data_IF_512247799382
#
_entry.id   IF_512247799382
#
_cell.length_a   1.000
_cell.length_b   1.000
_cell.length_c   1.000
_cell.angle_alpha   90.00
_cell.angle_beta   90.00
_cell.angle_gamma   90.00
#
_symmetry.space_group_name_H-M   'P 1'
#
loop_
_entity.id
_entity.type
_entity.pdbx_description
1 polymer ?
#
# COMPACT_ATOMS: atom_id res chain seq x y z
N UNK A 1 -37.02 79.78 -16.88
CA UNK A 1 -37.53 79.44 -15.77
C UNK A 1 -37.61 78.04 -16.12
N UNK A 2 -36.66 77.44 -15.80
CA UNK A 2 -36.63 74.98 -15.99
C UNK A 2 -36.07 75.00 -14.87
N UNK A 3 -37.24 74.51 -14.68
CA UNK A 3 -37.23 73.43 -13.13
C UNK A 3 -36.60 72.14 -13.82
N UNK A 4 -35.90 71.58 -12.84
CA UNK A 4 -34.97 70.35 -12.70
C UNK A 4 -35.60 69.86 -11.72
N UNK A 5 -36.36 68.22 -11.87
CA UNK A 5 -36.92 67.63 -10.49
C UNK A 5 -35.28 66.55 -10.84
N UNK A 6 -35.35 65.94 -9.58
CA UNK A 6 -34.57 65.12 -9.05
C UNK A 6 -35.18 63.93 -8.79
N UNK A 7 -34.35 63.19 -9.71
CA UNK A 7 -35.00 61.76 -10.13
C UNK A 7 -34.01 60.57 -8.86
N UNK A 8 -34.89 60.23 -7.71
CA UNK A 8 -34.67 59.85 -6.27
C UNK A 8 -34.29 57.94 -7.15
N UNK A 9 -33.29 57.29 -7.21
CA UNK A 9 -32.38 56.13 -7.96
C UNK A 9 -32.73 55.16 -6.38
N UNK A 10 -33.68 54.32 -6.06
CA UNK A 10 -34.03 53.58 -5.12
C UNK A 10 -33.17 52.23 -5.39
N UNK A 11 -32.24 51.76 -4.95
CA UNK A 11 -31.55 51.05 -4.75
C UNK A 11 -32.09 49.68 -4.26
N UNK A 12 -32.38 48.65 -4.65
CA UNK A 12 -32.58 47.52 -3.84
C UNK A 12 -31.65 46.91 -3.52
N UNK A 13 -30.91 46.78 -2.65
CA UNK A 13 -30.33 46.03 -1.61
C UNK A 13 -30.50 44.37 -1.56
N UNK A 14 -30.50 43.50 -2.68
CA UNK A 14 -30.94 42.01 -2.29
C UNK A 14 -29.66 41.56 -1.23
N UNK A 15 -30.46 41.45 -0.28
CA UNK A 15 -29.75 41.03 0.42
C UNK A 15 -29.59 39.15 0.14
N UNK A 16 -28.59 38.52 -0.79
CA UNK A 16 -28.34 37.13 -0.34
C UNK A 16 -28.12 36.65 0.92
N UNK A 17 -29.08 35.71 1.66
CA UNK A 17 -28.81 35.01 2.37
C UNK A 17 -27.69 34.22 1.80
N UNK A 18 -27.16 33.27 2.49
CA UNK A 18 -26.15 32.34 2.33
C UNK A 18 -26.45 31.42 2.61
N UNK A 19 -27.10 30.87 1.18
CA UNK A 19 -27.24 29.52 0.90
C UNK A 19 -26.88 28.24 2.18
N UNK A 20 -27.29 28.37 3.03
CA UNK A 20 -26.90 26.81 4.38
C UNK A 20 -26.96 25.90 3.32
N UNK A 21 -26.18 25.50 2.42
CA UNK A 21 -26.28 24.27 1.87
C UNK A 21 -26.39 23.12 2.90
N UNK A 22 -27.35 22.63 2.66
CA UNK A 22 -27.97 21.06 3.60
C UNK A 22 -27.03 20.53 2.54
N UNK A 23 -25.97 19.94 4.79
CA UNK A 23 -25.28 18.68 3.98
C UNK A 23 -26.02 17.43 3.89
N UNK A 24 -25.24 17.16 2.27
CA UNK A 24 -26.78 15.90 2.20
C UNK A 24 -26.10 14.32 3.22
N UNK A 25 -27.24 13.35 3.62
CA UNK A 25 -26.90 12.92 4.73
C UNK A 25 -26.74 11.54 3.60
N UNK A 26 -25.90 10.74 3.64
CA UNK A 26 -26.75 9.27 2.76
C UNK A 26 -26.92 8.32 4.09
N UNK A 27 -28.17 7.55 4.47
CA UNK A 27 -28.44 6.33 4.93
C UNK A 27 -28.71 5.25 4.44
N UNK A 28 -27.31 4.66 5.62
CA UNK A 28 -27.45 3.25 5.01
C UNK A 28 -27.09 1.80 5.99
N UNK A 29 -27.65 1.14 6.15
CA UNK A 29 -27.69 -0.31 7.32
C UNK A 29 -25.81 -0.17 7.38
N UNK A 30 -24.97 -0.36 6.49
CA UNK A 30 -23.22 -0.75 6.55
C UNK A 30 -22.84 0.57 5.78
N UNK A 31 -22.38 1.33 6.51
CA UNK A 31 -21.31 2.86 6.07
C UNK A 31 -19.82 1.92 6.03
N UNK A 32 -18.99 1.97 4.89
CA UNK A 32 -17.79 1.14 4.90
C UNK A 32 -16.24 2.29 4.90
N UNK A 33 -15.85 2.41 5.53
CA UNK A 33 -14.94 3.79 5.04
C UNK A 33 -13.57 2.99 4.28
N UNK A 34 -13.09 3.44 3.38
CA UNK A 34 -11.86 2.65 2.71
C UNK A 34 -12.19 2.18 1.53
N UNK A 35 -11.87 2.27 0.39
CA UNK A 35 -11.36 1.77 -0.90
C UNK A 35 -10.38 0.82 -1.39
N UNK A 36 -10.62 -0.50 -0.15
CA UNK A 36 -9.42 -1.51 -0.26
C UNK A 36 -10.18 -3.00 -0.38
N UNK A 37 -9.68 -3.81 -0.93
CA UNK A 37 -9.84 -5.12 -1.42
C UNK A 37 -11.10 -5.76 -0.69
N UNK A 38 -10.78 -5.48 1.41
CA UNK A 38 -11.74 -5.47 2.01
C UNK A 38 -13.19 -4.93 2.37
N UNK A 39 -13.13 -3.71 1.68
CA UNK A 39 -14.03 -2.78 1.78
C UNK A 39 -15.16 -3.00 0.66
N UNK A 40 -14.30 -3.62 -0.40
CA UNK A 40 -15.39 -4.36 -1.50
C UNK A 40 -16.22 -5.23 -1.35
N UNK A 41 -15.34 -6.43 -0.90
CA UNK A 41 -16.09 -7.65 -0.29
C UNK A 41 -16.67 -7.67 0.93
N UNK A 42 -16.51 -7.16 2.01
CA UNK A 42 -17.61 -6.61 2.93
C UNK A 42 -18.70 -5.89 2.58
N UNK A 43 -18.51 -5.43 1.21
CA UNK A 43 -19.51 -4.69 0.67
C UNK A 43 -20.35 -6.09 0.09
N UNK A 44 -19.88 -6.73 -0.89
CA UNK A 44 -20.81 -7.64 -1.88
C UNK A 44 -21.21 -8.56 -0.47
N UNK A 45 -20.77 -8.89 0.48
CA UNK A 45 -20.75 -9.84 1.57
C UNK A 45 -22.99 -8.82 2.26
N UNK A 46 -22.37 -8.04 2.60
CA UNK A 46 -23.55 -6.95 2.81
C UNK A 46 -24.85 -6.50 1.78
N UNK A 47 -24.68 -6.82 0.92
CA UNK A 47 -25.87 -7.05 -0.68
C UNK A 47 -26.22 -8.25 -0.59
N UNK A 48 -25.22 -9.41 -0.25
CA UNK A 48 -25.95 -10.87 -0.37
C UNK A 48 -26.50 -11.03 0.23
N UNK A 49 -26.29 -10.20 2.14
CA UNK A 49 -27.14 -10.77 3.36
C UNK A 49 -28.61 -9.61 2.94
N UNK A 50 -28.83 -8.72 1.83
CA UNK A 50 -30.07 -7.87 2.04
C UNK A 50 -30.24 -6.72 2.80
N UNK A 51 -28.41 -6.45 2.58
CA UNK A 51 -28.48 -5.00 3.45
C UNK A 51 -27.72 -3.43 2.69
N UNK A 52 -28.44 -2.42 2.60
CA UNK A 52 -28.03 -1.22 2.17
C UNK A 52 -26.40 -0.84 3.00
N UNK A 53 -25.71 -0.86 1.79
CA UNK A 53 -24.29 -0.25 1.67
C UNK A 53 -23.91 1.19 1.15
N UNK A 54 -23.16 1.46 1.95
CA UNK A 54 -22.02 2.70 1.09
C UNK A 54 -20.66 1.90 1.09
N UNK A 55 -19.61 2.40 0.13
CA UNK A 55 -18.52 2.34 0.30
C UNK A 55 -18.06 4.20 0.04
N UNK A 56 -17.62 4.54 1.40
CA UNK A 56 -16.88 5.80 1.28
C UNK A 56 -15.39 5.86 1.53
N UNK A 57 -15.00 5.99 0.25
CA UNK A 57 -13.35 6.03 -0.23
C UNK A 57 -12.92 7.44 -0.32
N UNK A 58 -11.40 7.41 0.60
CA UNK A 58 -10.36 8.47 0.67
C UNK A 58 -10.01 8.20 -1.26
N UNK A 59 -10.37 7.16 -1.25
CA UNK A 59 -9.20 6.90 -2.81
C UNK A 59 -10.57 7.17 -4.40
N UNK A 60 -9.72 7.15 -5.24
CA UNK A 60 -10.45 7.25 -6.62
C UNK A 60 -10.08 5.82 -6.88
N UNK A 61 -9.50 4.43 -6.46
CA UNK A 61 -9.40 3.51 -7.47
C UNK A 61 -10.23 2.23 -5.94
N UNK A 62 -10.19 1.21 -6.26
CA UNK A 62 -10.98 0.31 -5.40
C UNK A 62 -9.76 -0.85 -5.49
N UNK A 63 -9.78 -1.34 -4.77
CA UNK A 63 -9.09 -2.55 -4.37
C UNK A 63 -7.95 -2.82 -3.90
N UNK A 64 -6.64 -1.37 -3.39
CA UNK A 64 -6.12 -1.16 -2.60
C UNK A 64 -4.96 -1.46 -3.36
N UNK A 65 -3.69 -2.00 -2.14
CA UNK A 65 -3.19 -3.01 -3.03
C UNK A 65 -3.18 -4.04 -4.36
N UNK A 66 -4.12 -5.10 -3.97
CA UNK A 66 -4.29 -6.26 -5.34
C UNK A 66 -4.42 -5.32 -6.01
N UNK A 67 -5.45 -4.14 -6.40
CA UNK A 67 -5.09 -2.91 -7.78
C UNK A 67 -3.83 -2.24 -7.75
N UNK A 68 -3.29 -2.29 -6.79
CA UNK A 68 -1.89 -1.12 -6.92
C UNK A 68 -0.78 -1.87 -7.23
N UNK A 69 -0.31 -2.67 -7.60
CA UNK A 69 0.84 -3.66 -8.13
C UNK A 69 1.10 -4.61 -7.11
N UNK A 70 0.85 -5.03 -6.56
CA UNK A 70 0.86 -6.26 -5.38
C UNK A 70 -0.40 -7.72 -6.48
N UNK A 71 0.65 -8.20 -7.68
CA UNK A 71 -0.29 -8.93 -8.22
C UNK A 71 0.38 -10.33 -8.34
N UNK A 72 1.71 -10.44 -7.46
CA UNK A 72 2.74 -12.09 -7.43
C UNK A 72 1.73 -12.43 -5.52
N UNK A 73 0.55 -12.96 -5.90
CA UNK A 73 0.03 -13.67 -4.79
C UNK A 73 0.95 -14.68 -3.77
N UNK A 74 1.61 -14.15 -2.76
CA UNK A 74 1.89 -15.00 -1.75
C UNK A 74 0.75 -16.21 -1.30
N UNK A 75 0.69 -17.37 -2.16
CA UNK A 75 -0.50 -18.28 -1.55
C UNK A 75 -0.36 -19.47 -0.32
N UNK A 76 0.97 -19.38 -0.14
CA UNK A 76 0.58 -20.62 0.78
C UNK A 76 0.49 -22.27 0.46
N UNK A 77 -0.90 -22.37 1.31
CA UNK A 77 -1.58 -23.62 0.98
C UNK A 77 -3.50 -23.06 0.65
N UNK A 78 -2.93 -22.68 -0.77
CA UNK A 78 -4.11 -22.04 -1.52
C UNK A 78 -5.65 -22.36 -0.89
N UNK A 79 -5.29 -24.02 -0.76
CA UNK A 79 -6.82 -24.99 -0.54
C UNK A 79 -7.69 -24.50 1.00
N UNK A 80 -7.31 -23.57 1.83
CA UNK A 80 -8.03 -23.01 2.88
C UNK A 80 -8.25 -21.92 2.44
N UNK A 81 -7.81 -20.99 1.29
CA UNK A 81 -8.36 -19.98 0.62
C UNK A 81 -9.94 -19.90 0.07
N UNK A 82 -10.69 -19.41 0.76
CA UNK A 82 -12.29 -19.93 0.20
C UNK A 82 -13.19 -18.97 0.21
N UNK A 83 -14.49 -19.02 0.33
CA UNK A 83 -15.34 -17.52 0.14
C UNK A 83 -15.32 -16.60 -0.79
N UNK A 84 -15.42 -15.53 -0.58
CA UNK A 84 -14.87 -14.39 -1.56
C UNK A 84 -13.90 -14.37 -2.17
N UNK A 85 -12.97 -14.46 -0.97
CA UNK A 85 -11.65 -14.48 -2.16
C UNK A 85 -11.48 -15.59 -3.03
N UNK A 86 -11.66 -16.73 -2.97
CA UNK A 86 -11.74 -17.59 -3.91
C UNK A 86 -11.90 -17.08 -5.28
N UNK A 87 -13.86 -16.67 -4.79
CA UNK A 87 -14.64 -16.21 -6.27
C UNK A 87 -13.30 -14.70 -7.03
N UNK A 88 -12.83 -13.82 -5.87
CA UNK A 88 -12.09 -13.07 -7.05
C UNK A 88 -11.27 -13.89 -7.19
N UNK A 89 -9.99 -14.54 -7.29
CA UNK A 89 -9.47 -15.18 -7.74
C UNK A 89 -9.52 -16.15 -9.44
N UNK A 90 -11.29 -16.62 -9.10
CA UNK A 90 -11.62 -16.97 -10.07
C UNK A 90 -12.29 -16.36 -10.57
N UNK A 91 -12.51 -14.78 -10.53
CA UNK A 91 -13.17 -14.09 -11.80
C UNK A 91 -11.45 -13.70 -12.36
N UNK A 92 -10.65 -13.51 -11.90
CA UNK A 92 -9.00 -12.98 -12.21
C UNK A 92 -8.88 -14.35 -13.31
N UNK A 93 -9.28 -15.21 -12.80
CA UNK A 93 -9.18 -16.54 -13.97
C UNK A 93 -10.33 -16.19 -15.21
N UNK A 94 -11.54 -16.03 -14.89
CA UNK A 94 -12.37 -15.67 -16.06
C UNK A 94 -11.71 -14.79 -16.84
N UNK A 95 -10.88 -13.61 -16.13
CA UNK A 95 -10.44 -12.54 -17.11
C UNK A 95 -9.51 -13.11 -18.26
N UNK A 96 -8.40 -14.17 -17.49
CA UNK A 96 -7.60 -14.43 -18.00
C UNK A 96 -7.72 -15.85 -19.65
N UNK A 97 -9.38 -16.32 -19.25
CA UNK A 97 -9.87 -16.80 -20.14
C UNK A 97 -9.87 -16.00 -21.82
N UNK A 98 -9.99 -14.68 -21.53
CA UNK A 98 -10.70 -13.63 -22.88
C UNK A 98 -9.04 -13.39 -23.47
N UNK A 99 -8.86 -13.54 -25.04
CA UNK A 99 -7.92 -13.49 -25.62
C UNK A 99 -7.33 -11.89 -25.32
N UNK A 100 -8.10 -10.88 -25.50
CA UNK A 100 -8.25 -9.42 -25.31
C UNK A 100 -7.22 -9.24 -24.13
N UNK A 101 -7.50 -9.93 -22.97
CA UNK A 101 -6.21 -9.63 -21.35
C UNK A 101 -5.13 -9.88 -21.91
N UNK A 102 -4.34 -11.32 -22.94
CA UNK A 102 -3.14 -11.43 -23.32
C UNK A 102 -2.74 -10.57 -24.71
N UNK A 103 -2.62 -8.82 -23.76
CA UNK A 103 -2.07 -7.71 -25.54
C UNK A 103 -0.43 -8.17 -25.98
N UNK A 104 0.10 -8.16 -25.02
CA UNK A 104 1.36 -8.48 -24.93
C UNK A 104 2.54 -9.51 -24.70
N UNK A 105 1.52 -10.66 -24.54
CA UNK A 105 1.97 -11.92 -24.38
C UNK A 105 1.04 -12.95 -25.00
N UNK A 106 1.24 -14.27 -25.19
CA UNK A 106 0.67 -15.27 -25.01
C UNK A 106 0.75 -15.87 -23.96
N UNK A 107 -0.84 -16.72 -23.92
CA UNK A 107 -0.66 -17.49 -22.72
C UNK A 107 0.19 -18.73 -22.24
N UNK A 108 0.80 -19.12 -23.82
CA UNK A 108 1.61 -20.63 -24.00
C UNK A 108 2.98 -20.33 -23.56
N UNK A 109 3.24 -18.73 -23.81
CA UNK A 109 4.41 -17.71 -23.21
C UNK A 109 4.88 -17.30 -21.97
N UNK A 110 4.17 -17.42 -20.94
CA UNK A 110 4.06 -16.67 -19.69
C UNK A 110 4.35 -17.48 -18.92
N UNK A 111 4.54 -18.92 -18.91
CA UNK A 111 5.54 -19.79 -18.07
C UNK A 111 4.89 -20.68 -16.96
N UNK A 112 3.89 -19.40 -16.61
CA UNK A 112 2.93 -20.16 -15.42
C UNK A 112 3.60 -19.84 -13.85
N UNK A 113 4.58 -19.51 -14.05
CA UNK A 113 5.36 -19.21 -12.69
C UNK A 113 4.65 -18.77 -11.41
N UNK A 114 4.80 -19.24 -9.98
CA UNK A 114 3.59 -18.71 -9.39
C UNK A 114 4.45 -18.76 -7.98
N UNK A 115 4.44 -18.69 -6.74
CA UNK A 115 5.07 -18.82 -5.68
C UNK A 115 4.80 -20.25 -4.59
N UNK A 116 5.49 -21.21 -5.35
CA UNK A 116 5.34 -22.78 -4.88
C UNK A 116 3.96 -23.57 -5.57
N UNK A 117 3.39 -22.75 -6.53
CA UNK A 117 2.59 -22.92 -7.08
C UNK A 117 2.35 -22.49 -8.57
N UNK A 118 1.30 -23.32 -9.63
CA UNK A 118 1.37 -22.70 -10.74
C UNK A 118 0.27 -21.42 -10.66
N UNK A 119 0.36 -20.28 -10.98
CA UNK A 119 -0.19 -19.33 -11.63
C UNK A 119 -1.38 -19.51 -11.68
N UNK A 120 -1.56 -20.07 -12.94
CA UNK A 120 -2.86 -20.65 -13.37
C UNK A 120 -3.22 -22.15 -12.52
N UNK A 121 -4.14 -22.28 -12.37
CA UNK A 121 -4.58 -23.55 -11.33
C UNK A 121 -5.95 -23.40 -12.92
N UNK A 122 -5.95 -24.75 -13.67
CA UNK A 122 -7.38 -24.91 -14.32
C UNK A 122 -8.01 -25.63 -14.11
N UNK A 123 -7.42 -26.65 -12.99
CA UNK A 123 -8.43 -27.44 -12.51
C UNK A 123 -9.24 -26.92 -11.23
N UNK A 124 -8.75 -25.79 -10.47
CA UNK A 124 -9.71 -25.66 -9.71
C UNK A 124 -10.53 -23.77 -9.97
N UNK A 125 -10.29 -23.75 -11.52
CA UNK A 125 -10.39 -22.21 -12.21
C UNK A 125 -10.09 -21.30 -11.25
N UNK A 126 -8.79 -21.19 -10.66
CA UNK A 126 -8.47 -19.67 -10.39
C UNK A 126 -6.78 -19.29 -10.82
N UNK A 127 -6.81 -18.21 -10.73
CA UNK A 127 -5.60 -17.72 -11.33
C UNK A 127 -4.79 -16.64 -9.87
N UNK A 128 -3.50 -17.00 -10.05
CA UNK A 128 -3.22 -16.36 -8.52
C UNK A 128 -2.33 -15.20 -8.16
N UNK A 129 -1.73 -14.78 -9.88
CA UNK A 129 -0.77 -13.75 -10.21
C UNK A 129 -1.81 -12.89 -11.51
N UNK A 130 -1.31 -11.86 -11.25
CA UNK A 130 -2.43 -10.80 -12.11
C UNK A 130 -1.80 -9.88 -12.28
N UNK A 131 -2.23 -8.95 -13.38
CA UNK A 131 -2.16 -7.69 -13.47
C UNK A 131 -2.68 -6.45 -12.93
N UNK A 132 -2.41 -5.61 -12.48
CA UNK A 132 -3.30 -4.28 -11.54
C UNK A 132 -4.20 -4.50 -12.18
N UNK A 133 -4.55 -3.62 -12.98
CA UNK A 133 -5.91 -3.07 -14.13
C UNK A 133 -6.48 -4.46 -14.10
N UNK A 134 -6.30 -5.62 -14.27
CA UNK A 134 -6.98 -6.95 -14.20
C UNK A 134 -8.04 -6.93 -13.07
N UNK A 135 -7.06 -6.87 -11.75
CA UNK A 135 -7.56 -6.88 -10.51
C UNK A 135 -9.01 -5.69 -9.89
N UNK A 136 -8.40 -4.07 -10.43
CA UNK A 136 -8.93 -3.13 -10.28
C UNK A 136 -10.27 -3.68 -11.11
N UNK A 137 -10.33 -3.81 -12.63
CA UNK A 137 -11.48 -4.47 -13.34
C UNK A 137 -12.49 -5.28 -12.38
N UNK A 138 -11.71 -6.02 -11.80
CA UNK A 138 -13.15 -7.14 -10.74
C UNK A 138 -13.29 -6.51 -9.89
N UNK A 139 -12.68 -5.80 -9.21
CA UNK A 139 -13.77 -4.67 -8.17
C UNK A 139 -14.82 -4.24 -8.43
N UNK A 140 -14.38 -3.31 -9.64
CA UNK A 140 -15.15 -2.49 -10.60
C UNK A 140 -16.63 -3.39 -10.53
N UNK A 141 -16.34 -4.24 -11.59
CA UNK A 141 -17.05 -5.45 -11.79
C UNK A 141 -18.03 -6.08 -10.23
N UNK A 142 -17.54 -6.29 -9.59
CA UNK A 142 -18.37 -6.74 -8.50
C UNK A 142 -18.84 -5.30 -7.82
N UNK A 143 -18.61 -4.23 -7.56
CA UNK A 143 -19.36 -2.84 -7.73
C UNK A 143 -20.73 -2.90 -8.39
N UNK A 144 -20.44 -3.02 -9.55
CA UNK A 144 -21.39 -3.00 -10.95
C UNK A 144 -22.41 -3.60 -10.57
N UNK A 145 -22.29 -5.13 -10.38
CA UNK A 145 -23.09 -6.35 -10.65
C UNK A 145 -23.83 -6.57 -9.36
N UNK A 146 -23.47 -6.09 -7.68
CA UNK A 146 -24.36 -5.87 -6.65
C UNK A 146 -24.50 -4.51 -6.45
N UNK A 147 -24.62 -3.82 -7.79
CA UNK A 147 -25.23 -2.60 -7.21
C UNK A 147 -24.64 -1.61 -5.97
N UNK A 148 -23.41 -1.98 -5.76
CA UNK A 148 -22.54 -1.18 -4.56
C UNK A 148 -22.94 0.56 -5.00
N UNK A 149 -23.36 1.22 -3.80
CA UNK A 149 -23.11 2.84 -3.73
C UNK A 149 -21.60 2.73 -3.16
N UNK A 150 -20.66 3.97 -4.27
CA UNK A 150 -19.33 4.03 -3.81
C UNK A 150 -19.28 5.58 -4.18
N UNK A 151 -18.84 6.62 -2.99
CA UNK A 151 -18.15 7.76 -3.08
C UNK A 151 -16.91 7.47 -2.68
N UNK A 152 -16.30 8.65 -3.91
CA UNK A 152 -14.33 8.27 -3.61
C UNK A 152 -14.39 9.95 -3.43
N UNK A 153 -12.88 10.08 -3.63
CA UNK A 153 -12.47 11.25 -2.86
C UNK A 153 -13.20 12.00 -1.94
N UNK A 154 -13.69 10.76 -1.08
CA UNK A 154 -14.70 11.76 0.39
C UNK A 154 -13.21 11.46 1.62
N UNK A 155 -12.94 12.00 2.03
CA UNK A 155 -11.81 12.11 3.30
C UNK A 155 -12.64 12.18 4.41
N UNK A 156 -12.29 11.10 5.38
CA UNK A 156 -12.73 11.47 6.84
C UNK A 156 -12.83 12.83 7.29
N UNK A 157 -13.20 13.54 7.98
CA UNK A 157 -12.93 14.53 8.97
C UNK A 157 -12.33 13.85 10.50
N UNK A 158 -11.14 13.97 10.29
CA UNK A 158 -10.84 13.14 11.61
C UNK A 158 -11.03 13.53 13.09
N UNK A 159 -10.98 14.66 12.88
CA UNK A 159 -11.49 15.67 14.17
C UNK A 159 -12.52 15.94 14.88
N UNK A 160 -13.57 16.06 13.68
CA UNK A 160 -15.02 16.33 14.00
C UNK A 160 -16.32 15.40 12.98
N UNK A 161 -15.64 15.06 12.62
CA UNK A 161 -16.71 13.80 11.48
C UNK A 161 -17.35 12.56 12.20
N UNK A 162 -16.66 12.23 13.04
CA UNK A 162 -17.03 10.72 13.44
C UNK A 162 -17.99 11.58 15.11
N UNK A 163 -19.28 11.11 14.87
CA UNK A 163 -20.34 10.75 15.48
C UNK A 163 -20.70 9.57 16.68
N UNK A 164 -20.54 9.58 17.96
CA UNK A 164 -20.78 8.37 18.82
C UNK A 164 -21.33 8.90 19.69
N UNK A 165 -22.14 7.96 19.85
CA UNK A 165 -23.40 7.66 20.93
C UNK A 165 -23.98 6.25 21.42
N UNK A 166 -23.66 6.39 23.25
CA UNK A 166 -23.92 5.35 23.60
C UNK A 166 -22.86 3.93 23.59
N UNK A 167 -21.76 4.62 22.92
CA UNK A 167 -20.81 3.59 22.71
C UNK A 167 -20.79 3.13 20.82
N UNK A 168 -22.07 3.07 20.56
CA UNK A 168 -22.02 3.13 18.67
C UNK A 168 -21.72 4.34 18.48
N UNK A 169 -21.55 4.27 17.16
CA UNK A 169 -21.19 5.12 15.80
C UNK A 169 -22.16 5.43 15.27
N UNK A 170 -22.94 6.67 15.23
CA UNK A 170 -23.82 7.09 14.41
C UNK A 170 -23.91 7.69 13.27
N UNK A 171 -22.64 8.69 12.50
CA UNK A 171 -22.67 9.10 11.55
C UNK A 171 -20.90 9.33 11.58
N UNK A 172 -20.13 9.17 10.27
CA UNK A 172 -19.34 9.98 9.99
C UNK A 172 -19.69 11.33 8.42
N UNK A 173 -18.56 12.43 8.83
CA UNK A 173 -18.59 13.26 7.24
C UNK A 173 -17.57 13.41 7.60
N UNK A 174 -16.99 13.65 6.16
CA UNK A 174 -16.08 14.03 5.02
C UNK A 174 -15.55 15.55 5.06
N UNK A 175 -14.42 15.70 4.90
CA UNK A 175 -14.00 17.13 4.96
C UNK A 175 -14.60 17.60 3.32
N UNK A 176 -15.34 17.10 2.28
CA UNK A 176 -16.45 17.59 2.00
C UNK A 176 -17.41 18.13 2.01
N UNK A 177 -17.69 17.74 3.30
CA UNK A 177 -18.79 18.11 4.30
C UNK A 177 -20.50 17.37 4.13
N UNK A 178 -20.32 16.21 3.46
CA UNK A 178 -21.27 14.65 3.42
C UNK A 178 -21.03 14.00 4.66
N UNK A 179 -22.29 13.53 5.03
CA UNK A 179 -22.48 13.02 6.26
C UNK A 179 -23.00 11.89 5.71
N UNK A 180 -22.58 10.66 6.36
CA UNK A 180 -23.02 9.26 6.45
C UNK A 180 -23.56 8.25 7.66
N UNK A 181 -24.95 8.05 7.68
CA UNK A 181 -25.57 7.46 9.15
C UNK A 181 -25.66 5.66 8.56
N UNK A 182 -25.43 5.10 9.75
CA UNK A 182 -25.23 3.80 9.74
C UNK A 182 -25.50 2.95 10.97
N UNK A 183 -26.03 1.85 10.92
CA UNK A 183 -26.10 0.63 12.00
C UNK A 183 -24.59 0.41 11.74
N UNK A 184 -23.84 -0.07 11.49
CA UNK A 184 -22.46 -0.75 11.85
C UNK A 184 -21.55 0.08 10.81
N UNK A 185 -20.38 0.25 10.97
CA UNK A 185 -19.51 0.90 10.31
C UNK A 185 -18.14 0.34 10.36
N UNK A 186 -17.72 -0.06 9.10
CA UNK A 186 -16.23 -0.61 9.21
C UNK A 186 -15.22 0.54 8.89
N UNK A 187 -14.24 0.13 9.21
CA UNK A 187 -12.80 0.76 8.51
C UNK A 187 -12.00 -0.31 8.17
N UNK A 188 -12.16 -0.03 7.27
CA UNK A 188 -11.11 -0.95 5.49
C UNK A 188 -10.31 -0.57 4.91
N UNK A 189 -9.66 0.85 5.83
CA UNK A 189 -8.34 1.37 5.38
C UNK A 189 -6.74 0.77 5.76
N UNK A 190 -6.24 1.05 5.65
CA UNK A 190 -4.54 0.63 6.13
C UNK A 190 -4.18 1.62 7.48
N UNK A 191 -4.57 2.66 7.52
CA UNK A 191 -4.43 3.79 8.50
C UNK A 191 -5.30 3.68 9.58
N UNK A 192 -6.02 2.93 9.59
CA UNK A 192 -6.95 2.57 10.75
C UNK A 192 -7.63 4.34 11.42
N UNK A 193 -8.08 4.94 10.07
CA UNK A 193 -8.53 6.74 10.50
C UNK A 193 -9.79 6.83 11.66
N UNK A 194 -10.62 5.84 10.91
CA UNK A 194 -12.06 5.75 11.66
C UNK A 194 -12.10 5.03 12.76
N UNK A 195 -11.03 4.27 13.06
CA UNK A 195 -11.27 3.22 14.51
C UNK A 195 -10.30 4.73 15.45
N UNK A 196 -9.06 5.19 15.15
CA UNK A 196 -8.89 6.61 16.07
C UNK A 196 -9.97 7.73 16.02
N UNK A 197 -10.50 7.57 15.04
CA UNK A 197 -11.70 9.06 15.49
C UNK A 197 -12.75 8.92 16.22
N UNK A 198 -13.36 7.37 16.26
CA UNK A 198 -14.32 6.93 16.75
C UNK A 198 -13.71 6.77 18.44
N UNK A 199 -12.15 6.63 18.55
CA UNK A 199 -11.72 6.77 20.04
C UNK A 199 -11.71 5.45 20.36
N UNK A 200 -11.44 4.21 19.29
CA UNK A 200 -11.06 2.78 19.72
C UNK A 200 -9.57 2.97 20.51
N UNK A 201 -9.37 1.79 21.08
CA UNK A 201 -8.14 1.86 21.55
C UNK A 201 -7.05 1.23 20.61
N UNK A 202 -5.90 1.75 20.41
CA UNK A 202 -5.15 0.35 19.54
C UNK A 202 -3.78 1.29 19.79
N UNK A 203 -3.01 0.76 19.00
CA UNK A 203 -1.37 0.59 19.45
C UNK A 203 -0.34 0.61 17.76
N UNK A 204 0.07 1.77 17.87
CA UNK A 204 1.07 1.97 16.74
C UNK A 204 2.90 1.64 16.98
N UNK A 205 3.33 0.74 16.12
CA UNK A 205 4.79 0.89 16.10
C UNK A 205 5.22 -0.71 16.76
N UNK A 206 5.78 -1.59 17.28
CA UNK A 206 5.81 -2.77 17.84
C UNK A 206 6.15 -3.32 19.79
N UNK A 207 5.16 -3.87 19.15
CA UNK A 207 4.60 -4.12 21.27
C UNK A 207 6.40 -5.35 21.85
N UNK A 208 6.65 -4.72 22.93
CA UNK A 208 7.03 -5.69 23.49
C UNK A 208 6.70 -6.89 23.42
N UNK A 209 8.01 -7.94 23.09
CA UNK A 209 7.70 -9.54 23.15
C UNK A 209 6.89 -9.96 24.36
N UNK A 210 7.02 -9.27 25.87
CA UNK A 210 6.36 -9.58 27.17
C UNK A 210 4.95 -8.87 27.32
N UNK A 211 4.24 -8.07 25.99
CA UNK A 211 2.86 -8.05 26.31
C UNK A 211 1.71 -8.94 25.44
N UNK A 212 2.39 -9.59 24.95
CA UNK A 212 1.46 -11.30 24.49
C UNK A 212 2.11 -11.84 24.87
N UNK A 213 3.50 -12.15 25.13
CA UNK A 213 4.15 -13.37 25.45
C UNK A 213 4.85 -13.66 24.03
N UNK A 214 4.96 -12.84 22.91
CA UNK A 214 5.65 -13.54 21.78
C UNK A 214 6.94 -13.45 22.32
N UNK A 215 7.58 -14.36 20.43
CA UNK A 215 9.01 -14.19 20.49
C UNK A 215 9.55 -13.26 19.48
N UNK A 216 8.82 -13.38 18.69
CA UNK A 216 9.13 -12.47 17.36
C UNK A 216 8.71 -11.01 16.82
N UNK A 217 7.78 -10.38 17.74
CA UNK A 217 7.80 -9.37 17.82
C UNK A 217 8.30 -8.06 17.94
N UNK A 218 8.03 -7.18 18.87
CA UNK A 218 9.61 -6.27 19.57
C UNK A 218 10.62 -6.13 18.44
N UNK A 219 11.42 -5.30 18.85
CA UNK A 219 13.31 -5.58 18.41
C UNK A 219 13.87 -6.71 18.19
N UNK A 220 13.90 -7.03 16.82
CA UNK A 220 15.05 -8.04 16.14
C UNK A 220 16.13 -8.21 15.91
N UNK A 221 17.04 -7.52 16.54
CA UNK A 221 18.36 -7.45 16.07
C UNK A 221 19.31 -8.93 16.00
N UNK A 222 19.65 -9.02 15.00
CA UNK A 222 20.98 -10.18 15.14
C UNK A 222 19.94 -11.26 14.22
N UNK A 223 19.03 -10.80 13.79
CA UNK A 223 18.35 -12.02 12.68
C UNK A 223 17.95 -11.75 11.34
N UNK A 224 19.13 -12.60 10.98
CA UNK A 224 19.02 -12.33 9.33
C UNK A 224 18.59 -13.18 8.77
N UNK A 225 17.57 -12.39 7.98
CA UNK A 225 16.80 -13.65 7.07
C UNK A 225 16.77 -13.44 5.64
N UNK A 226 16.49 -13.82 4.78
CA UNK A 226 16.76 -13.80 3.43
C UNK A 226 18.40 -12.63 3.38
N UNK A 227 18.39 -12.15 1.97
CA UNK A 227 19.49 -11.33 1.16
C UNK A 227 18.86 -9.87 1.68
N UNK A 228 18.14 -9.59 2.95
CA UNK A 228 18.41 -8.27 3.25
C UNK A 228 19.29 -7.40 3.97
N UNK A 229 20.15 -7.81 3.94
CA UNK A 229 21.33 -7.43 5.16
C UNK A 229 22.31 -7.28 4.48
N UNK A 230 23.10 -6.35 5.20
CA UNK A 230 24.47 -5.97 4.76
C UNK A 230 25.69 -7.00 5.01
N UNK A 231 25.84 -8.30 5.42
CA UNK A 231 26.46 -9.29 5.74
C UNK A 231 26.13 -10.93 4.71
N UNK A 232 25.09 -9.79 3.40
CA UNK A 232 24.53 -10.68 2.12
C UNK A 232 26.13 -10.39 1.11
N UNK A 233 26.56 -9.04 1.49
CA UNK A 233 27.69 -9.29 0.33
C UNK A 233 29.36 -9.28 0.60
N UNK A 234 29.63 -9.56 0.02
CA UNK A 234 31.34 -10.12 0.12
C UNK A 234 32.50 -9.34 0.86
N UNK A 235 31.91 -8.22 0.87
CA UNK A 235 32.63 -7.18 1.80
C UNK A 235 32.20 -5.97 2.53
N UNK A 236 32.65 -5.85 3.72
CA UNK A 236 32.36 -4.93 4.50
C UNK A 236 31.88 -3.36 3.80
N UNK A 237 30.76 -2.86 4.39
CA UNK A 237 30.49 -1.27 3.74
C UNK A 237 30.35 -0.70 4.83
N UNK A 238 31.06 0.39 4.86
CA UNK A 238 31.37 1.80 5.82
C UNK A 238 30.15 2.29 5.79
N UNK A 239 29.50 2.50 6.92
CA UNK A 239 28.10 3.64 6.72
C UNK A 239 28.41 4.88 6.56
N UNK A 240 29.40 5.05 6.87
CA UNK A 240 30.04 7.02 6.94
C UNK A 240 30.67 7.11 5.29
N UNK A 241 30.38 8.65 5.58
CA UNK A 241 30.24 9.83 4.27
C UNK A 241 31.95 9.30 3.68
N UNK A 242 32.47 9.34 5.10
CA UNK A 242 33.84 8.84 4.54
C UNK A 242 34.56 7.40 5.46
N UNK A 243 34.60 6.79 4.61
CA UNK A 243 34.70 5.05 4.47
C UNK A 243 35.97 5.04 5.92
N UNK A 244 35.39 4.47 7.04
CA UNK A 244 35.97 4.60 8.49
C UNK A 244 36.10 5.67 9.13
N UNK A 245 35.58 6.51 8.73
CA UNK A 245 35.63 7.80 9.81
C UNK A 245 34.13 8.44 10.39
N UNK A 246 34.06 7.82 11.62
CA UNK A 246 32.72 7.86 11.89
C UNK A 246 32.31 9.96 11.89
N UNK A 247 33.75 10.80 12.11
CA UNK A 247 33.26 11.98 12.33
C UNK A 247 32.48 12.34 11.00
N UNK A 248 32.71 11.82 9.91
CA UNK A 248 32.16 12.11 8.63
C UNK A 248 30.48 12.34 8.89
N UNK A 249 30.31 11.48 9.82
CA UNK A 249 28.48 11.46 9.87
C UNK A 249 28.08 10.12 8.90
N UNK A 250 27.16 9.47 9.00
CA UNK A 250 26.46 8.53 8.10
C UNK A 250 25.57 9.19 6.69
N UNK A 251 26.23 8.26 5.75
CA UNK A 251 25.78 7.92 4.59
C UNK A 251 23.90 8.19 4.30
N UNK A 252 23.28 9.38 3.61
CA UNK A 252 22.04 9.11 3.77
C UNK A 252 21.54 7.65 3.84
N UNK A 253 20.28 7.41 4.66
CA UNK A 253 18.90 7.24 4.30
C UNK A 253 20.02 5.62 5.22
N UNK A 254 21.50 6.11 6.33
CA UNK A 254 21.49 5.07 7.12
C UNK A 254 21.33 5.90 8.76
N UNK A 255 20.64 4.79 9.56
CA UNK A 255 20.04 5.14 10.90
C UNK A 255 21.23 5.73 11.60
N UNK A 256 21.10 6.82 12.47
CA UNK A 256 22.50 7.01 13.43
C UNK A 256 22.10 6.56 14.57
N UNK A 257 20.80 5.76 15.11
CA UNK A 257 20.64 5.31 16.69
C UNK A 257 20.96 4.11 16.20
N UNK A 258 21.23 3.47 17.39
CA UNK A 258 21.26 1.85 17.79
C UNK A 258 19.66 1.39 17.40
N UNK A 259 19.72 -0.18 17.24
CA UNK A 259 18.81 -0.59 17.22
C UNK A 259 17.23 -0.61 18.09
N UNK A 260 18.15 -0.38 19.55
CA UNK A 260 17.21 -0.73 20.47
C UNK A 260 17.86 -2.49 20.98
N UNK A 261 17.05 -2.78 21.99
CA UNK A 261 17.23 -4.12 22.90
C UNK A 261 16.02 -4.99 22.49
N UNK A 262 16.80 -6.46 21.61
CA UNK A 262 16.08 -7.53 21.70
C UNK A 262 15.11 -7.67 22.25
N UNK A 263 13.42 -7.96 21.54
CA UNK A 263 12.44 -8.19 22.39
C UNK A 263 11.48 -7.09 23.22
N UNK A 264 12.21 -5.49 23.35
CA UNK A 264 11.63 -4.80 23.69
C UNK A 264 10.55 -3.90 22.35
N UNK A 265 9.83 -3.61 23.15
CA UNK A 265 8.62 -2.33 21.89
C UNK A 265 9.60 -1.09 21.69
N UNK A 266 8.80 -0.60 20.37
CA UNK A 266 8.95 1.04 20.12
C UNK A 266 7.82 1.49 19.32
N UNK A 267 7.51 2.96 18.91
CA UNK A 267 7.08 2.96 17.99
C UNK A 267 7.43 3.04 16.14
N UNK A 268 8.47 2.46 15.66
CA UNK A 268 8.70 2.46 14.48
C UNK A 268 7.83 1.54 13.87
N UNK A 269 7.58 1.81 12.68
CA UNK A 269 7.24 0.58 11.94
C UNK A 269 7.77 0.20 10.48
N UNK A 270 7.62 -1.26 9.86
CA UNK A 270 7.97 -1.39 8.76
C UNK A 270 8.30 -0.43 7.46
N UNK A 271 9.13 -1.01 7.27
CA UNK A 271 9.28 -0.16 6.08
C UNK A 271 8.44 -0.19 4.50
N UNK A 272 8.00 0.94 4.39
CA UNK A 272 6.53 1.02 2.58
C UNK A 272 7.73 1.47 1.77
N UNK A 273 6.84 1.07 0.81
CA UNK A 273 7.33 1.01 -0.42
C UNK A 273 6.21 1.33 -1.14
N UNK A 274 6.66 1.14 -2.93
CA UNK A 274 5.43 0.93 -3.85
C UNK A 274 5.51 -0.14 -4.49
N UNK A 275 4.65 -1.15 -5.01
CA UNK A 275 4.82 -1.99 -5.69
C UNK A 275 4.90 -2.37 -7.02
N UNK A 276 5.99 -2.22 -7.42
CA UNK A 276 6.44 -1.19 -8.68
C UNK A 276 6.29 -2.57 -10.03
N UNK A 277 5.15 -2.68 -10.99
CA UNK A 277 4.33 -2.68 -12.24
C UNK A 277 5.64 -2.24 -13.01
N UNK A 278 6.67 -3.06 -13.88
CA UNK A 278 7.01 -2.70 -14.70
C UNK A 278 6.90 -3.57 -15.97
N UNK A 279 7.56 -3.00 -16.76
CA UNK A 279 7.42 -3.86 -18.31
C UNK A 279 8.79 -4.01 -18.98
N UNK A 280 9.30 -5.24 -19.70
CA UNK A 280 10.39 -5.01 -20.47
C UNK A 280 9.66 -5.06 -22.25
N UNK A 281 8.42 -5.17 -22.23
CA UNK A 281 7.94 -5.22 -23.41
C UNK A 281 7.71 -3.99 -24.55
N UNK A 282 9.01 -3.90 -25.57
CA UNK A 282 9.16 -3.20 -26.26
C UNK A 282 7.67 -1.71 -26.55
N UNK A 283 7.08 -2.46 -26.92
CA UNK A 283 5.87 -1.35 -27.39
C UNK A 283 4.89 -0.97 -26.34
N UNK A 284 4.95 -1.41 -24.91
CA UNK A 284 4.58 -1.32 -23.61
C UNK A 284 5.00 0.07 -22.71
N UNK A 285 6.82 -0.14 -23.11
CA UNK A 285 7.45 0.58 -22.34
C UNK A 285 7.47 1.95 -22.41
N UNK A 286 8.01 2.18 -21.21
CA UNK A 286 8.52 3.86 -21.21
C UNK A 286 9.63 4.01 -20.17
N UNK A 287 10.68 4.50 -21.36
CA UNK A 287 12.06 4.31 -20.35
C UNK A 287 11.47 5.06 -19.10
N UNK A 288 12.20 5.06 -17.49
CA UNK A 288 12.17 5.21 -16.05
C UNK A 288 12.25 7.24 -16.56
N UNK A 289 11.62 7.92 -16.25
CA UNK A 289 12.11 9.32 -15.57
C UNK A 289 13.04 9.56 -14.89
N UNK A 290 13.23 11.07 -15.23
CA UNK A 290 14.33 11.38 -13.81
C UNK A 290 13.18 12.19 -13.15
N UNK A 291 12.96 11.71 -11.80
CA UNK A 291 11.80 12.34 -10.97
C UNK A 291 12.15 13.64 -10.74
N UNK A 292 11.20 14.42 -10.26
CA UNK A 292 11.12 15.72 -9.59
C UNK A 292 11.75 15.72 -7.88
N UNK A 293 13.15 16.41 -8.04
CA UNK A 293 13.74 16.22 -6.82
C UNK A 293 14.82 14.98 -6.18
N UNK A 294 15.06 14.57 -7.65
CA UNK A 294 16.20 13.40 -7.52
C UNK A 294 17.99 13.76 -7.41
N UNK A 295 17.68 13.53 -5.98
CA UNK A 295 19.29 13.70 -5.59
C UNK A 295 20.29 12.47 -5.87
N UNK A 296 21.02 11.87 -6.42
CA UNK A 296 22.00 10.88 -6.63
C UNK A 296 22.89 10.21 -5.43
N UNK A 297 23.03 11.26 -4.43
CA UNK A 297 23.55 11.02 -3.09
C UNK A 297 22.83 10.15 -2.32
N UNK A 298 21.60 9.91 -2.58
CA UNK A 298 20.82 9.47 -2.18
C UNK A 298 20.60 7.52 -1.93
N UNK A 299 21.32 7.25 -2.95
CA UNK A 299 21.75 5.86 -3.71
C UNK A 299 23.38 5.66 -3.57
N UNK A 300 24.41 6.66 -2.84
CA UNK A 300 25.73 6.22 -2.48
C UNK A 300 26.12 5.36 -1.39
N UNK A 301 25.08 4.47 -0.99
CA UNK A 301 25.35 3.37 -0.57
C UNK A 301 24.82 2.14 -1.04
N UNK A 302 24.02 1.99 -2.34
CA UNK A 302 23.70 1.61 -2.99
C UNK A 302 24.89 1.28 -3.98
N UNK A 303 25.66 2.24 -4.29
CA UNK A 303 27.09 2.11 -5.18
C UNK A 303 28.37 1.16 -4.13
N UNK A 304 27.62 1.32 -3.00
CA UNK A 304 28.95 0.66 -2.57
C UNK A 304 28.75 -0.53 -1.85
N UNK A 305 26.89 -1.13 -1.87
CA UNK A 305 26.34 -2.67 -2.13
C UNK A 305 26.92 -3.09 -3.32
N UNK A 306 27.24 -2.35 -4.43
CA UNK A 306 27.37 -2.79 -5.60
C UNK A 306 28.93 -2.99 -5.38
N UNK A 307 30.11 -2.10 -5.28
CA UNK A 307 31.39 -2.48 -4.68
C UNK A 307 31.56 -3.77 -4.50
N UNK A 308 30.80 -4.09 -3.28
CA UNK A 308 31.08 -5.15 -2.25
C UNK A 308 30.33 -6.51 -3.15
N UNK A 309 30.28 -6.57 -4.48
CA UNK A 309 29.79 -7.20 -5.17
C UNK A 309 28.50 -7.66 -5.48
N UNK A 310 27.49 -6.98 -5.36
CA UNK A 310 26.11 -7.58 -4.94
C UNK A 310 25.66 -7.30 -6.44
N UNK A 311 25.10 -8.42 -7.04
CA UNK A 311 24.29 -8.39 -8.57
C UNK A 311 22.47 -8.77 -8.55
N UNK A 312 22.45 -9.20 -7.59
CA UNK A 312 21.16 -9.68 -7.35
C UNK A 312 19.84 -8.76 -7.53
N UNK A 313 20.39 -7.61 -8.25
CA UNK A 313 18.71 -6.17 -8.85
C UNK A 313 17.40 -6.91 -8.81
N UNK A 314 17.79 -7.64 -9.96
CA UNK A 314 16.18 -8.58 -10.92
C UNK A 314 15.68 -9.63 -9.58
N UNK A 315 16.69 -10.07 -8.43
CA UNK A 315 15.92 -11.64 -8.38
C UNK A 315 14.36 -11.27 -7.78
N UNK A 316 13.94 -10.16 -7.50
CA UNK A 316 12.44 -10.03 -7.17
C UNK A 316 11.87 -9.19 -7.82
N UNK A 317 11.77 -9.18 -9.45
CA UNK A 317 10.91 -8.82 -10.62
C UNK A 317 10.36 -9.82 -10.79
N UNK A 318 9.15 -9.56 -9.75
CA UNK A 318 8.00 -11.48 -10.09
C UNK A 318 7.52 -11.23 -11.40
N UNK A 319 7.37 -12.10 -12.43
CA UNK A 319 6.64 -12.26 -13.35
C UNK A 319 5.14 -12.00 -13.69
N UNK A 320 4.56 -11.44 -13.85
CA UNK A 320 3.24 -11.18 -13.76
C UNK A 320 2.60 -10.93 -15.71
N UNK A 321 1.45 -11.47 -15.92
CA UNK A 321 0.78 -11.96 -17.32
C UNK A 321 1.34 -10.42 -17.99
N UNK A 322 1.67 -10.56 -19.49
CA UNK A 322 1.85 -9.33 -20.58
C UNK A 322 3.24 -8.93 -20.23
N UNK A 323 4.50 -9.44 -20.28
CA UNK A 323 5.70 -8.99 -19.83
C UNK A 323 5.71 -8.06 -18.86
N UNK A 324 5.00 -8.13 -17.65
CA UNK A 324 4.96 -6.96 -16.70
C UNK A 324 5.35 -8.03 -15.26
N UNK A 325 5.79 -7.35 -14.33
CA UNK A 325 6.45 -7.79 -13.05
C UNK A 325 5.57 -7.07 -11.55
N UNK A 326 5.51 -7.58 -10.60
CA UNK A 326 5.46 -7.21 -9.31
C UNK A 326 6.55 -7.27 -8.97
N UNK A 327 7.37 -6.00 -8.55
CA UNK A 327 8.51 -6.02 -8.05
C UNK A 327 8.57 -5.72 -6.85
N UNK A 328 9.34 -6.13 -6.06
CA UNK A 328 9.23 -6.36 -4.80
C UNK A 328 10.83 -5.64 -4.58
N UNK A 329 11.26 -5.82 -2.68
CA UNK A 329 11.86 -5.29 -2.26
C UNK A 329 13.13 -6.50 -1.98
N UNK A 330 14.53 -6.55 -2.76
CA UNK A 330 15.36 -7.54 -2.80
C UNK A 330 16.45 -6.93 -1.98
N UNK A 331 17.41 -7.46 -1.38
CA UNK A 331 19.22 -7.20 -0.83
C UNK A 331 19.26 -6.08 -0.11
N UNK A 332 20.16 -5.53 0.34
CA UNK A 332 20.83 -4.60 1.44
C UNK A 332 20.38 -3.09 0.73
N UNK A 333 20.29 -2.71 0.22
CA UNK A 333 19.62 -1.71 -0.49
C UNK A 333 18.69 -1.95 -1.51
N UNK A 334 17.23 -1.67 -1.21
CA UNK A 334 16.27 -2.30 -1.92
C UNK A 334 15.04 -1.27 -2.21
N UNK A 335 14.12 -1.15 -2.97
CA UNK A 335 13.15 -0.20 -3.06
C UNK A 335 11.95 0.08 -1.52
N UNK A 336 12.41 -0.78 -0.71
CA UNK A 336 11.88 -0.38 0.66
C UNK A 336 12.66 1.00 1.11
N UNK A 337 12.00 1.83 1.46
CA UNK A 337 12.16 3.05 2.05
C UNK A 337 12.56 3.32 3.74
N UNK A 338 13.37 2.48 4.06
CA UNK A 338 13.48 1.93 5.36
C UNK A 338 13.74 3.52 6.38
N UNK A 339 12.79 3.62 7.15
CA UNK A 339 13.09 4.35 8.46
C UNK A 339 12.42 5.93 7.95
N UNK A 340 11.91 5.56 6.86
CA UNK A 340 11.27 7.16 6.19
C UNK A 340 9.38 7.65 6.07
N UNK A 341 8.60 6.45 7.54
CA UNK A 341 7.36 6.09 7.36
C UNK A 341 7.09 6.25 9.06
N UNK A 342 7.96 6.79 10.22
CA UNK A 342 7.42 6.29 11.55
C UNK A 342 6.56 7.45 11.62
N UNK A 343 6.77 8.63 11.31
CA UNK A 343 5.29 9.30 11.68
C UNK A 343 3.76 9.29 11.07
N UNK A 344 3.90 7.66 9.62
CA UNK A 344 3.19 7.90 8.97
C UNK A 344 1.41 7.89 9.64
N UNK A 345 1.17 6.75 10.52
CA UNK A 345 0.13 6.48 11.18
C UNK A 345 -0.42 7.32 11.76
N UNK A 346 0.17 8.57 12.75
CA UNK A 346 -0.34 9.57 13.21
C UNK A 346 -0.38 10.57 12.59
N UNK A 347 0.19 10.66 11.33
CA UNK A 347 0.50 12.47 10.99
C UNK A 347 -1.12 12.70 10.54
N UNK A 348 -1.00 14.03 10.00
CA UNK A 348 -2.23 14.43 9.33
C UNK A 348 -2.38 14.16 7.88
N UNK A 349 -3.29 14.92 6.81
CA UNK A 349 -3.57 14.17 5.35
C UNK A 349 -2.15 14.83 4.66
N UNK A 350 -2.33 15.94 5.08
CA UNK A 350 -0.66 17.00 4.49
C UNK A 350 0.55 16.24 4.52
N UNK A 351 0.76 15.50 5.72
CA UNK A 351 1.72 15.17 6.18
C UNK A 351 2.44 13.52 5.32
N UNK A 352 1.19 13.04 5.76
CA UNK A 352 1.18 11.61 4.83
C UNK A 352 1.26 12.22 3.65
N UNK A 353 0.72 12.90 2.65
CA UNK A 353 1.01 12.87 1.48
C UNK A 353 2.56 13.47 1.06
N UNK A 354 2.80 13.98 2.17
CA UNK A 354 4.73 14.03 1.96
C UNK A 354 5.33 12.85 1.92
N UNK A 355 5.11 12.38 2.68
CA UNK A 355 5.88 10.85 2.70
C UNK A 355 5.33 9.98 2.14
N UNK A 356 4.43 10.07 1.28
CA UNK A 356 4.03 9.35 -0.17
C UNK A 356 4.95 9.49 -1.27
N UNK A 357 5.18 11.10 -1.52
CA UNK A 357 5.72 11.84 -2.72
C UNK A 357 7.78 11.37 -2.21
N UNK A 358 7.89 11.57 -1.10
CA UNK A 358 9.14 11.05 -0.29
C UNK A 358 9.40 9.16 -1.23
N UNK A 359 8.58 8.60 -1.25
CA UNK A 359 8.66 7.36 -1.27
C UNK A 359 8.45 6.83 -2.95
N UNK A 360 7.21 7.72 -3.60
CA UNK A 360 7.62 8.04 -4.74
C UNK A 360 8.92 8.82 -5.15
N UNK A 361 9.53 9.31 -4.99
CA UNK A 361 11.23 10.17 -5.25
C UNK A 361 12.01 8.90 -5.20
N UNK A 362 11.80 8.69 -4.28
CA UNK A 362 13.09 7.40 -3.82
C UNK A 362 13.24 6.22 -4.82
N UNK A 363 11.75 5.56 -4.78
CA UNK A 363 11.62 4.54 -5.37
C UNK A 363 12.23 5.01 -7.13
N UNK A 364 11.49 5.94 -7.39
CA UNK A 364 11.50 6.75 -9.18
C UNK A 364 13.20 6.64 -9.59
N UNK A 365 13.54 7.58 -8.30
CA UNK A 365 14.75 8.12 -8.47
C UNK A 365 15.77 6.79 -8.07
N UNK A 366 15.98 5.53 -7.60
CA UNK A 366 16.03 4.53 -7.84
C UNK A 366 16.62 3.89 -9.17
N UNK A 367 15.13 3.58 -10.08
CA UNK A 367 14.72 3.13 -11.14
C UNK A 367 16.10 4.06 -12.17
N UNK A 368 16.00 5.20 -11.99
CA UNK A 368 16.67 6.26 -13.12
C UNK A 368 18.11 6.23 -12.30
N UNK A 369 18.38 6.25 -11.22
CA UNK A 369 19.61 5.80 -10.87
C UNK A 369 20.57 4.75 -11.86
N UNK A 370 19.81 3.64 -11.00
CA UNK A 370 20.56 2.48 -11.95
C UNK A 370 20.51 2.28 -13.17
N UNK A 371 19.80 3.03 -13.93
CA UNK A 371 19.90 3.34 -15.22
C UNK A 371 21.23 4.40 -15.82
N UNK A 372 21.62 4.97 -15.32
CA UNK A 372 22.12 6.31 -15.49
C UNK A 372 23.31 6.50 -14.76
N UNK A 373 23.42 6.45 -14.02
CA UNK A 373 24.24 6.57 -12.83
C UNK A 373 25.77 5.96 -13.30
N UNK A 374 27.17 6.66 -13.73
CA UNK A 374 28.57 5.90 -14.18
C UNK A 374 28.80 4.74 -13.18
N UNK A 375 28.37 5.20 -12.11
CA UNK A 375 28.91 4.21 -10.76
C UNK A 375 28.51 2.72 -10.70
N UNK A 376 26.95 2.28 -11.35
CA UNK A 376 26.39 1.45 -11.73
C UNK A 376 27.46 0.52 -12.75
N UNK A 377 27.30 -0.41 -11.92
CA UNK A 377 28.11 -1.70 -12.80
C UNK A 377 27.27 -2.33 -14.62
N UNK A 378 28.03 -1.93 -15.64
CA UNK A 378 27.53 -1.36 -16.90
C UNK A 378 26.22 -2.78 -17.02
N UNK A 379 26.55 -3.89 -16.67
CA UNK A 379 25.81 -5.23 -16.84
C UNK A 379 23.79 -5.23 -16.41
N UNK A 380 24.40 -4.50 -14.81
CA UNK A 380 23.34 -4.19 -14.25
C UNK A 380 22.57 -2.89 -14.73
N UNK A 381 23.00 -1.76 -15.32
CA UNK A 381 22.58 -0.58 -16.34
C UNK A 381 21.71 -1.09 -17.75
N UNK A 382 22.61 -2.03 -18.32
CA UNK A 382 21.99 -2.89 -19.57
C UNK A 382 20.63 -3.30 -18.86
N UNK A 383 20.85 -4.47 -18.23
CA UNK A 383 19.50 -5.27 -17.77
C UNK A 383 18.59 -4.19 -17.19
N UNK A 384 18.48 -3.31 -16.40
CA UNK A 384 17.55 -2.36 -16.17
C UNK A 384 17.41 -1.54 -17.06
N UNK A 385 18.19 -1.14 -18.36
CA UNK A 385 16.78 0.01 -19.25
C UNK A 385 16.36 -0.98 -20.17
N UNK A 386 16.40 -2.16 -20.21
CA UNK A 386 15.29 -3.29 -20.72
C UNK A 386 14.11 -2.94 -20.09
N UNK A 387 13.66 -2.38 -19.04
CA UNK A 387 12.65 -2.58 -18.36
C UNK A 387 12.24 -0.98 -17.87
N UNK A 388 10.41 -0.71 -18.30
CA UNK A 388 10.32 0.60 -17.90
C UNK A 388 9.05 0.72 -17.27
N UNK A 389 8.16 1.74 -17.48
CA UNK A 389 6.99 1.95 -16.69
C UNK A 389 6.00 1.55 -17.94
N UNK A 390 4.68 0.40 -17.36
CA UNK A 390 3.60 0.07 -18.39
C UNK A 390 3.35 1.14 -18.94
N UNK A 391 2.56 1.62 -20.01
CA UNK A 391 2.09 2.32 -20.83
C UNK A 391 0.74 2.14 -20.20
N UNK A 392 -0.30 1.25 -19.88
CA UNK A 392 -1.47 0.71 -20.23
C UNK A 392 -1.92 0.53 -18.59
N UNK A 393 -0.97 0.32 -17.36
CA UNK A 393 -1.05 0.55 -15.94
C UNK A 393 -0.92 1.74 -15.65
N UNK A 394 -2.28 2.14 -14.64
CA UNK A 394 -1.63 3.63 -13.93
C UNK A 394 -1.98 4.95 -14.73
N UNK A 395 -2.70 4.86 -15.96
CA UNK A 395 -2.82 5.59 -16.94
C UNK A 395 -3.13 7.34 -16.62
N UNK A 396 -3.62 7.09 -15.35
CA UNK A 396 -3.84 8.54 -14.42
C UNK A 396 -3.23 8.66 -13.20
N UNK A 397 -2.12 8.22 -13.75
CA UNK A 397 -1.15 8.61 -12.35
C UNK A 397 0.01 8.66 -12.75
N UNK A 398 0.49 8.71 -14.04
CA UNK A 398 1.89 9.05 -14.75
C UNK A 398 2.37 7.31 -14.84
N UNK A 399 1.75 6.52 -14.77
CA UNK A 399 2.34 5.12 -15.12
C UNK A 399 2.58 4.50 -14.01
N UNK A 400 2.33 5.28 -12.64
CA UNK A 400 3.07 4.76 -11.33
C UNK A 400 1.89 4.50 -10.17
N UNK A 401 2.08 3.64 -9.23
CA UNK A 401 0.96 2.76 -9.20
C UNK A 401 0.35 3.87 -8.11
N UNK A 402 -0.58 4.01 -8.20
CA UNK A 402 -1.93 4.87 -7.11
C UNK A 402 -1.77 4.62 -5.47
N UNK A 403 -1.24 3.54 -5.14
CA UNK A 403 -0.85 2.47 -3.84
C UNK A 403 0.12 2.97 -3.16
N UNK A 404 0.76 3.33 -1.85
CA UNK A 404 1.77 3.14 -1.06
C UNK A 404 1.52 1.86 -0.75
N UNK A 405 2.13 0.95 -0.16
CA UNK A 405 2.00 -0.27 0.75
C UNK A 405 2.37 0.12 2.17
N UNK A 406 1.64 0.48 2.84
CA UNK A 406 1.45 0.89 4.07
C UNK A 406 1.13 -0.55 4.82
N UNK A 407 1.93 -1.56 5.10
CA UNK A 407 2.51 -2.54 5.95
C UNK A 407 1.92 -2.75 7.19
N UNK A 408 1.63 -1.73 7.96
CA UNK A 408 1.03 -1.61 9.02
C UNK A 408 0.92 -0.34 9.56
N UNK A 409 -0.26 0.09 10.31
CA UNK A 409 -0.15 1.34 11.02
C UNK A 409 -0.86 1.24 12.65
N UNK A 410 -2.40 1.67 12.53
CA UNK A 410 -3.03 1.42 13.75
C UNK A 410 -3.23 0.05 14.38
N UNK A 411 -3.08 -0.17 14.96
CA UNK A 411 -3.55 -1.84 15.27
C UNK A 411 -4.52 -1.97 16.39
N UNK A 412 -5.96 -1.99 16.22
CA UNK A 412 -6.87 -2.06 17.52
C UNK A 412 -6.35 -3.06 18.70
N UNK A 413 -6.65 -2.24 19.57
CA UNK A 413 -6.31 -2.58 20.90
C UNK A 413 -7.76 -3.34 21.19
N UNK A 414 -7.96 -4.71 21.50
CA UNK A 414 -9.41 -5.41 22.03
C UNK A 414 -9.10 -6.31 22.90
N UNK A 415 -10.09 -7.28 22.98
CA UNK A 415 -10.62 -8.25 23.99
C UNK A 415 -9.98 -9.33 23.53
N UNK A 416 -10.04 -9.53 22.28
CA UNK A 416 -8.80 -10.50 21.58
C UNK A 416 -7.82 -9.95 20.43
N UNK A 417 -6.47 -9.97 20.75
CA UNK A 417 -5.33 -9.92 19.79
C UNK A 417 -4.86 -11.05 19.35
N UNK A 418 -4.91 -11.29 17.85
CA UNK A 418 -4.33 -12.28 17.31
C UNK A 418 -2.72 -11.94 17.08
N UNK A 419 -1.93 -12.52 17.46
CA UNK A 419 -0.67 -12.78 17.96
C UNK A 419 0.59 -14.07 17.06
N UNK A 420 1.26 -13.79 17.65
CA UNK A 420 2.00 -14.95 16.58
C UNK A 420 2.05 -16.27 17.66
N UNK A 421 1.20 -16.08 18.81
CA UNK A 421 1.08 -17.30 19.47
C UNK A 421 -0.08 -18.34 18.88
N UNK A 422 -1.04 -17.90 18.00
CA UNK A 422 -2.13 -17.71 17.01
C UNK A 422 -1.76 -18.96 16.39
N UNK A 423 -1.12 -17.85 15.67
CA UNK A 423 -0.13 -18.38 14.15
C UNK A 423 0.65 -19.68 14.24
N UNK A 424 1.09 -19.70 15.25
CA UNK A 424 2.34 -20.70 15.64
C UNK A 424 1.35 -22.39 16.58
N UNK A 425 0.33 -22.04 16.71
CA UNK A 425 -1.01 -22.88 17.30
C UNK A 425 -0.66 -23.04 18.80
N UNK A 426 -0.21 -22.05 19.38
CA UNK A 426 0.11 -21.98 20.82
C UNK A 426 -0.95 -21.87 22.01
N UNK A 427 -1.89 -21.06 20.93
CA UNK A 427 -3.13 -20.76 21.84
C UNK A 427 -4.23 -20.90 20.43
N UNK A 428 -5.90 -21.14 20.95
CA UNK A 428 -6.81 -21.07 19.89
C UNK A 428 -7.00 -19.55 19.20
N UNK A 429 -7.49 -19.93 17.76
CA UNK A 429 -8.19 -18.71 17.47
C UNK A 429 -9.96 -18.98 17.66
N UNK A 430 -10.52 -18.07 18.63
CA UNK A 430 -12.07 -18.05 18.27
C UNK A 430 -12.66 -17.32 17.95
N UNK A 431 -14.11 -17.54 17.21
CA UNK A 431 -14.73 -17.14 16.19
C UNK A 431 -14.05 -16.47 15.44
N UNK A 432 -13.19 -17.79 14.28
CA UNK A 432 -12.59 -17.21 13.71
C UNK A 432 -13.36 -16.87 11.92
N UNK A 433 -13.25 -15.55 11.15
CA UNK A 433 -13.94 -15.60 10.46
C UNK A 433 -13.20 -15.89 8.65
N UNK A 434 -12.46 -16.72 9.06
CA UNK A 434 -11.45 -16.97 7.55
C UNK A 434 -10.00 -17.89 7.71
N UNK A 435 -9.89 -18.18 7.06
CA UNK A 435 -8.28 -18.50 6.80
C UNK A 435 -7.24 -18.30 5.97
N UNK A 436 -6.54 -18.17 6.45
CA UNK A 436 -4.85 -17.97 5.68
C UNK A 436 -4.20 -18.74 5.30
N UNK A 437 -2.64 -18.63 4.74
CA UNK A 437 -1.86 -19.87 4.97
C UNK A 437 -0.58 -18.95 4.10
N UNK A 438 0.03 -18.60 5.22
CA UNK A 438 1.97 -18.34 4.69
C UNK A 438 2.21 -18.40 6.07
N UNK A 439 3.66 -18.08 5.72
CA UNK A 439 4.65 -17.55 6.37
C UNK A 439 4.58 -16.37 7.32
N UNK A 440 4.89 -16.29 8.79
CA UNK A 440 5.27 -14.78 8.89
C UNK A 440 6.02 -14.44 8.44
N UNK A 441 6.00 -13.02 7.94
CA UNK A 441 6.56 -12.35 6.93
C UNK A 441 6.73 -10.59 7.58
N UNK A 442 7.86 -10.34 7.56
CA UNK A 442 7.93 -8.53 8.28
C UNK A 442 9.07 -8.31 7.23
N UNK A 443 9.47 -7.35 7.40
CA UNK A 443 10.50 -6.24 6.44
C UNK A 443 10.91 -5.18 7.38
N UNK A 444 12.19 -4.72 6.73
CA UNK A 444 13.25 -3.81 7.94
C UNK A 444 12.30 -3.19 8.34
N UNK A 445 12.71 -2.63 9.57
CA UNK A 445 12.13 -1.23 10.16
C UNK A 445 13.20 -0.12 10.02
N UNK A 446 14.34 -0.45 10.43
CA UNK A 446 15.68 0.59 10.29
C UNK A 446 16.85 -0.17 9.88
N UNK A 447 17.51 0.85 9.03
CA UNK A 447 18.82 0.50 8.41
C UNK A 447 19.94 1.24 9.44
N UNK A 448 20.38 -0.09 9.89
CA UNK A 448 21.62 0.37 10.84
C UNK A 448 22.50 -0.60 10.15
N UNK A 449 23.70 -0.02 10.20
CA UNK A 449 25.14 -0.46 10.05
C UNK A 449 26.27 -0.64 11.20
N UNK A 450 26.71 -2.12 11.23
CA UNK A 450 27.69 -1.62 12.18
C UNK A 450 29.40 -1.78 11.63
N UNK A 451 30.10 -1.43 11.51
CA UNK A 451 31.02 -0.98 11.00
C UNK A 451 32.27 -2.47 10.55
#
# INVERSE_FOLDING_TARGET
>A
MNRFRPLIALSVLLALAPIEGRSETVERDFVIYGGTCAAVIAAVQAKKMGRSVVIVSPDKHLGGLSSGGLGFTDTGNKAVIGGLSRDFYHRIWLEYQKPETWKWQKPSEYGNQGQGTPAIDGENRTMWIFEPGVAEKVFEDYVKEFAIEVHRDEWLDREKGVVVDGGAIRSITTLGGRTYAGKIFFDATYEGDLLAAAGVDYHVGREANSVYGEEWNGVQVGILHHRHHFGAVEKPISPYVVPGDPKSGVLPRVSTEPPGVRGEGDKRVQAYCFRMCLTNHPENRIPFPKPDGYDPEQYELLVRVFEAGWRETFEKFDPIPNHKTDTNNHGPFSTDNIGRNYDYPEASYERRREIIREHETYQKGWLYFICNDPRVPKDVQEAMREWGLPKDEFTDNGNWSHQLYIREARRMTGDFVMTENELRKKKPTPESVGMGSYTIDSHNVQRYITP
#
